data_IF_691064272704
#
_entry.id   IF_691064272704
#
_cell.length_a   1.000
_cell.length_b   1.000
_cell.length_c   1.000
_cell.angle_alpha   90.00
_cell.angle_beta   90.00
_cell.angle_gamma   90.00
#
_symmetry.space_group_name_H-M   'P 1'
#
loop_
_entity.id
_entity.type
_entity.pdbx_description
1 polymer ?
#
# COMPACT_ATOMS: atom_id res chain seq x y z
N UNK A 1 -20.48 19.78 10.84
CA UNK A 1 -20.54 18.69 11.53
C UNK A 1 -20.71 17.40 10.96
N UNK A 2 -21.61 16.80 9.53
CA UNK A 2 -21.33 15.49 8.91
C UNK A 2 -20.12 15.07 8.32
N UNK A 3 -19.43 16.36 7.65
CA UNK A 3 -17.78 15.72 6.89
C UNK A 3 -16.79 15.50 7.83
N UNK A 4 -17.27 16.16 9.41
CA UNK A 4 -15.91 15.94 10.24
C UNK A 4 -16.68 14.15 10.52
N UNK A 5 -17.55 14.02 11.16
CA UNK A 5 -18.47 12.45 11.86
C UNK A 5 -17.72 11.81 10.06
N UNK A 6 -18.30 11.71 8.70
CA UNK A 6 -17.72 10.87 8.02
C UNK A 6 -16.19 10.79 7.65
N UNK A 7 -15.35 12.24 8.13
CA UNK A 7 -14.03 11.64 8.26
C UNK A 7 -13.31 11.12 9.59
N UNK A 8 -14.32 10.93 10.52
CA UNK A 8 -13.35 9.90 11.57
C UNK A 8 -13.91 8.56 11.44
N UNK A 9 -15.05 8.69 10.81
CA UNK A 9 -15.62 7.55 10.87
C UNK A 9 -14.42 6.06 9.60
N UNK A 10 -14.61 7.16 8.75
CA UNK A 10 -13.58 6.92 7.29
C UNK A 10 -12.20 6.60 7.88
N UNK A 11 -11.39 7.46 8.69
CA UNK A 11 -10.05 7.00 10.09
C UNK A 11 -10.59 6.23 10.84
N UNK A 12 -11.45 5.92 11.13
CA UNK A 12 -11.62 4.27 12.36
C UNK A 12 -12.04 3.14 11.50
N UNK A 13 -12.27 3.18 10.51
CA UNK A 13 -12.65 2.11 9.40
C UNK A 13 -10.44 1.69 8.97
N UNK A 14 -10.02 2.90 8.61
CA UNK A 14 -8.97 2.47 8.12
C UNK A 14 -8.28 1.72 9.07
N UNK A 15 -8.21 2.67 10.28
CA UNK A 15 -7.20 2.13 11.37
C UNK A 15 -7.41 0.98 11.82
N UNK A 16 -9.17 0.25 11.14
CA UNK A 16 -9.25 -0.77 12.05
C UNK A 16 -8.29 -1.92 11.29
N UNK A 17 -8.81 -1.22 9.47
CA UNK A 17 -8.03 -2.15 8.73
C UNK A 17 -6.36 -2.92 9.09
N UNK A 18 -6.16 -1.98 9.16
CA UNK A 18 -4.59 -1.61 9.30
C UNK A 18 -4.43 -2.85 10.87
N UNK A 19 -4.92 -2.52 11.69
CA UNK A 19 -5.16 -3.21 12.51
C UNK A 19 -5.04 -4.60 12.57
N UNK A 20 -5.99 -5.10 12.20
CA UNK A 20 -6.78 -6.75 11.34
C UNK A 20 -5.63 -7.38 10.55
N UNK A 21 -4.95 -6.64 9.66
CA UNK A 21 -3.95 -6.93 8.62
C UNK A 21 -2.88 -7.22 9.75
N UNK A 22 -2.71 -6.46 10.46
CA UNK A 22 -1.23 -6.52 11.26
C UNK A 22 -1.34 -7.77 12.27
N UNK A 23 -2.41 -7.91 12.98
CA UNK A 23 -2.81 -8.99 13.74
C UNK A 23 -2.76 -10.65 12.89
N UNK A 24 -3.48 -10.24 11.50
CA UNK A 24 -2.85 -11.48 10.31
C UNK A 24 -1.43 -11.76 10.23
N UNK A 25 -0.96 -10.83 9.97
CA UNK A 25 1.00 -11.15 9.71
C UNK A 25 1.12 -11.87 11.19
N UNK A 26 1.12 -11.15 12.34
CA UNK A 26 1.97 -11.23 13.49
C UNK A 26 1.67 -12.69 13.93
N UNK A 27 0.41 -13.42 13.75
CA UNK A 27 0.06 -14.61 13.89
C UNK A 27 1.10 -15.65 12.64
N UNK A 28 1.55 -15.11 11.30
CA UNK A 28 2.37 -15.73 10.46
C UNK A 28 3.92 -15.81 11.21
N UNK A 29 4.22 -17.25 11.14
CA UNK A 29 5.61 -17.29 10.71
C UNK A 29 6.61 -16.98 9.66
N UNK A 30 7.54 -16.67 9.33
CA UNK A 30 7.86 -16.85 7.95
C UNK A 30 9.67 -15.96 8.26
N UNK A 31 10.27 -17.40 7.27
CA UNK A 31 11.72 -16.97 7.34
C UNK A 31 12.07 -15.96 6.10
N UNK A 32 12.29 -14.45 6.33
CA UNK A 32 13.16 -13.68 5.01
C UNK A 32 14.15 -13.87 4.98
N UNK A 33 14.56 -13.95 3.59
CA UNK A 33 15.55 -13.59 2.80
C UNK A 33 16.28 -12.27 3.53
N UNK A 34 17.22 -12.40 3.97
CA UNK A 34 18.43 -10.93 4.23
C UNK A 34 18.00 -10.11 3.00
N UNK A 35 18.41 -10.61 1.63
CA UNK A 35 18.37 -9.96 0.34
C UNK A 35 16.54 -8.99 0.36
N UNK A 36 15.91 -9.55 0.44
CA UNK A 36 15.04 -8.84 0.54
C UNK A 36 14.43 -7.49 1.28
N UNK A 37 14.63 -8.19 2.76
CA UNK A 37 14.72 -6.91 3.84
C UNK A 37 16.00 -6.10 3.40
N UNK A 38 17.08 -5.96 3.18
CA UNK A 38 17.96 -5.43 2.25
C UNK A 38 17.63 -4.42 1.10
N UNK A 39 16.87 -5.02 0.64
CA UNK A 39 16.02 -4.11 -0.91
C UNK A 39 15.18 -3.16 -0.13
N UNK A 40 14.31 -4.17 0.15
CA UNK A 40 13.18 -3.07 1.16
C UNK A 40 13.77 -1.76 1.47
N UNK A 41 14.62 -2.01 2.14
CA UNK A 41 16.00 -0.95 3.17
C UNK A 41 16.40 -0.23 2.07
N UNK A 42 16.84 -0.41 0.66
CA UNK A 42 17.01 0.19 0.27
C UNK A 42 16.24 1.52 -0.78
N UNK A 43 15.25 0.50 -1.41
CA UNK A 43 13.48 0.94 -1.57
C UNK A 43 13.29 2.67 -0.51
N UNK A 44 13.18 2.41 0.57
CA UNK A 44 12.83 3.04 1.71
C UNK A 44 13.58 3.99 2.07
N UNK A 45 15.11 4.01 1.09
CA UNK A 45 15.76 5.17 1.36
C UNK A 45 15.39 6.11 0.49
N UNK A 46 15.47 4.99 -0.67
CA UNK A 46 15.13 6.45 -2.21
C UNK A 46 13.68 6.88 -2.17
N UNK A 47 12.65 6.54 -1.35
CA UNK A 47 11.69 7.35 -1.43
C UNK A 47 11.82 8.66 -0.42
N UNK A 48 12.28 7.78 0.60
CA UNK A 48 12.40 9.56 1.59
C UNK A 48 13.42 10.30 1.09
N UNK A 49 14.73 10.37 0.25
CA UNK A 49 15.56 11.18 -0.49
C UNK A 49 14.47 11.69 -1.71
N UNK A 50 13.61 10.61 -2.27
CA UNK A 50 12.87 11.79 -3.15
C UNK A 50 12.14 12.77 -2.71
N UNK A 51 11.04 12.33 -1.58
CA UNK A 51 10.48 13.17 -0.14
C UNK A 51 11.03 14.17 0.33
N UNK A 52 12.56 14.20 0.43
CA UNK A 52 13.04 15.30 0.53
C UNK A 52 13.63 16.52 -0.62
N UNK A 53 13.76 15.52 -2.05
CA UNK A 53 14.14 16.44 -2.99
C UNK A 53 12.83 16.78 -3.37
N UNK A 54 11.53 17.06 -3.16
CA UNK A 54 10.50 17.84 -3.36
C UNK A 54 10.07 18.69 -2.49
N UNK A 55 10.94 18.91 -1.07
CA UNK A 55 11.43 19.81 -0.32
C UNK A 55 12.60 20.46 -0.57
N UNK A 56 13.22 20.73 -1.30
CA UNK A 56 14.06 21.23 -2.01
C UNK A 56 15.59 20.84 -0.79
N UNK A 57 15.65 19.77 -0.05
CA UNK A 57 16.45 19.28 0.84
C UNK A 57 17.38 18.11 -0.34
N UNK A 58 18.58 17.86 0.46
CA UNK A 58 19.73 16.97 -0.20
C UNK A 58 19.57 15.68 1.50
N UNK A 59 19.54 14.11 1.06
CA UNK A 59 20.08 13.06 1.58
C UNK A 59 21.05 13.85 2.56
N UNK A 60 22.37 13.94 1.76
CA UNK A 60 23.75 14.60 2.60
C UNK A 60 23.26 15.18 3.64
N UNK A 61 22.57 16.95 3.52
CA UNK A 61 22.44 17.71 4.59
C UNK A 61 21.09 16.98 5.36
N UNK A 62 20.37 16.17 5.12
CA UNK A 62 19.57 15.74 5.86
C UNK A 62 20.41 15.04 7.22
N UNK A 63 21.16 13.77 6.72
CA UNK A 63 22.08 12.89 7.17
C UNK A 63 22.69 13.85 8.29
N UNK A 64 23.36 14.60 8.00
CA UNK A 64 24.44 15.47 8.48
C UNK A 64 23.86 16.23 9.62
N UNK A 65 22.70 16.87 9.43
CA UNK A 65 21.88 17.67 10.00
C UNK A 65 21.60 16.35 12.00
N UNK A 66 20.77 15.79 11.21
CA UNK A 66 20.47 14.40 12.42
C UNK A 66 21.68 13.66 12.89
N UNK A 67 22.87 13.93 12.64
CA UNK A 67 24.73 13.58 12.92
C UNK A 67 24.30 12.01 13.06
N UNK A 68 24.24 11.69 11.99
CA UNK A 68 24.24 10.02 11.37
C UNK A 68 24.52 9.73 10.48
N UNK A 69 25.21 8.99 10.67
CA UNK A 69 25.90 7.88 8.90
C UNK A 69 24.19 7.17 8.18
N UNK A 70 24.28 7.31 6.74
CA UNK A 70 23.59 6.70 5.97
C UNK A 70 23.38 5.12 6.29
N UNK A 71 24.52 4.43 6.71
CA UNK A 71 24.02 3.06 7.49
C UNK A 71 23.68 3.02 8.42
N UNK A 72 23.77 4.35 9.75
CA UNK A 72 23.11 4.12 10.81
C UNK A 72 21.85 4.70 10.60
N UNK A 73 21.14 5.47 9.53
CA UNK A 73 19.74 5.27 9.05
C UNK A 73 19.12 4.06 8.08
N UNK A 74 19.94 3.62 7.71
CA UNK A 74 19.59 2.18 7.30
C UNK A 74 19.15 1.16 8.04
N UNK A 75 20.22 1.31 8.98
CA UNK A 75 20.12 -0.29 10.18
C UNK A 75 18.72 0.61 10.94
N UNK A 76 18.40 1.47 10.90
CA UNK A 76 16.92 2.03 11.71
C UNK A 76 15.47 1.45 11.22
N UNK A 77 16.10 1.67 9.75
CA UNK A 77 14.72 1.09 9.21
C UNK A 77 14.86 -0.18 8.61
N UNK A 78 15.54 -1.40 9.32
CA UNK A 78 15.26 -2.56 9.23
C UNK A 78 14.30 -3.33 9.33
N UNK A 79 13.61 -3.00 10.92
CA UNK A 79 12.45 -3.38 11.34
C UNK A 79 11.53 -2.84 10.55
N UNK A 80 11.38 -2.03 10.13
CA UNK A 80 9.97 -1.34 9.47
C UNK A 80 9.97 -2.18 7.84
N UNK A 81 11.50 -2.42 7.36
CA UNK A 81 11.68 -2.96 5.97
C UNK A 81 11.02 -4.76 6.26
N UNK A 82 11.61 -4.92 7.51
CA UNK A 82 11.44 -6.78 7.48
C UNK A 82 9.77 -6.51 7.75
N UNK A 83 9.12 -5.87 8.14
CA UNK A 83 7.50 -6.01 8.93
C UNK A 83 6.81 -5.34 7.22
N UNK A 84 7.64 -5.07 6.84
CA UNK A 84 6.83 -4.60 5.14
C UNK A 84 6.78 -5.46 4.19
N UNK A 85 8.35 -6.57 4.39
CA UNK A 85 8.51 -7.61 3.61
C UNK A 85 7.37 -8.51 3.69
N UNK A 86 7.41 -9.41 4.56
CA UNK A 86 6.65 -10.20 5.72
C UNK A 86 4.90 -9.79 5.51
N UNK A 87 4.41 -8.50 5.75
CA UNK A 87 3.19 -7.95 5.06
C UNK A 87 2.73 -8.66 3.66
N UNK A 88 3.27 -7.35 2.84
CA UNK A 88 3.68 -8.38 1.75
C UNK A 88 3.50 -9.62 1.18
N UNK A 89 4.30 -10.51 1.38
CA UNK A 89 4.62 -11.51 1.65
C UNK A 89 3.42 -12.33 1.75
N UNK A 90 2.84 -12.57 3.02
CA UNK A 90 1.65 -13.01 3.50
C UNK A 90 0.38 -12.49 2.49
N UNK A 91 0.28 -10.87 2.64
CA UNK A 91 -1.02 -10.53 1.78
C UNK A 91 -1.38 -11.42 0.54
N UNK A 92 0.51 -11.60 -0.59
CA UNK A 92 0.38 -11.80 -1.74
C UNK A 92 -0.10 -13.53 -1.51
N UNK A 93 0.28 -14.00 -0.05
CA UNK A 93 -0.07 -15.62 -0.52
C UNK A 93 -1.86 -16.03 0.25
N UNK A 94 -2.43 -15.12 0.99
CA UNK A 94 -3.65 -15.12 0.77
C UNK A 94 -4.80 -14.83 -0.15
N UNK A 95 -4.21 -13.53 -0.85
CA UNK A 95 -4.24 -13.73 -2.19
C UNK A 95 -4.37 -14.74 -3.30
N UNK A 96 -3.47 -15.24 -3.26
CA UNK A 96 -3.12 -16.51 -4.37
C UNK A 96 -3.86 -17.79 -3.64
N UNK A 97 -3.79 -18.00 -2.34
CA UNK A 97 -4.33 -19.22 -1.80
C UNK A 97 -5.86 -19.15 -2.65
N UNK A 98 -6.35 -18.25 -2.05
CA UNK A 98 -7.62 -17.85 -2.20
C UNK A 98 -8.67 -17.42 -3.19
N UNK A 99 -7.55 -17.24 -4.37
CA UNK A 99 -7.96 -16.89 -5.91
C UNK A 99 -8.38 -15.47 -5.83
N UNK A 100 -8.38 -14.58 -4.94
CA UNK A 100 -8.68 -13.43 -4.99
C UNK A 100 -7.90 -12.51 -6.51
N UNK A 101 -9.46 -12.31 -6.71
CA UNK A 101 -8.52 -11.82 -8.66
C UNK A 101 -9.76 -10.39 -8.69
N UNK A 102 -9.74 -9.24 -9.45
CA UNK A 102 -10.70 -8.86 -10.20
C UNK A 102 -11.15 -8.92 -11.75
N UNK A 103 -12.32 -9.08 -11.44
CA UNK A 103 -12.94 -9.54 -12.81
C UNK A 103 -13.23 -8.22 -14.03
N UNK A 104 -13.43 -8.70 -15.16
CA UNK A 104 -13.72 -7.60 -16.00
C UNK A 104 -14.91 -6.50 -15.44
N UNK A 105 -16.03 -7.46 -15.47
CA UNK A 105 -16.85 -6.64 -14.61
C UNK A 105 -16.89 -5.58 -13.52
N UNK A 106 -15.83 -6.13 -12.31
CA UNK A 106 -15.67 -5.48 -10.99
C UNK A 106 -14.85 -4.21 -11.56
N UNK A 107 -13.87 -4.50 -12.71
CA UNK A 107 -12.86 -3.56 -13.33
C UNK A 107 -13.56 -2.38 -14.21
N UNK A 108 -14.82 -2.60 -15.23
CA UNK A 108 -15.58 -1.85 -15.55
C UNK A 108 -16.39 -0.96 -14.88
N UNK A 109 -17.26 -1.29 -13.56
CA UNK A 109 -18.14 -1.03 -12.88
C UNK A 109 -16.87 -0.15 -12.35
N UNK A 110 -15.72 0.00 -11.80
CA UNK A 110 -14.51 0.80 -10.93
C UNK A 110 -14.18 2.00 -11.72
N UNK A 111 -14.02 1.45 -13.20
CA UNK A 111 -13.83 2.37 -14.01
C UNK A 111 -15.16 3.55 -14.09
N UNK A 112 -16.04 3.00 -14.38
CA UNK A 112 -17.40 3.89 -14.82
C UNK A 112 -17.62 4.56 -13.32
N UNK A 113 -17.63 4.30 -11.72
CA UNK A 113 -17.73 5.25 -11.17
C UNK A 113 -16.42 6.10 -10.44
N UNK A 114 -15.06 6.08 -10.92
CA UNK A 114 -14.43 6.77 -11.21
C UNK A 114 -14.71 8.08 -12.06
N UNK A 115 -15.31 7.39 -13.63
CA UNK A 115 -15.47 8.41 -14.68
C UNK A 115 -16.86 9.57 -13.77
N UNK A 116 -17.44 8.94 -13.05
CA UNK A 116 -18.76 9.56 -13.16
C UNK A 116 -18.42 10.65 -11.94
N UNK A 117 -17.52 9.96 -11.07
CA UNK A 117 -17.05 10.97 -9.88
C UNK A 117 -16.32 12.63 -10.81
N UNK A 118 -15.55 12.12 -11.62
CA UNK A 118 -15.01 13.18 -12.49
C UNK A 118 -15.37 13.81 -13.20
N UNK A 119 -16.98 13.61 -14.04
CA UNK A 119 -17.58 14.26 -14.54
C UNK A 119 -17.43 14.08 -16.17
N UNK A 120 -17.09 12.73 -16.36
CA UNK A 120 -16.17 12.22 -17.77
C UNK A 120 -16.96 11.16 -18.18
N UNK A 121 -17.18 11.13 -19.71
CA UNK A 121 -17.48 9.77 -20.13
C UNK A 121 -16.66 8.47 -19.89
N UNK A 122 -17.38 7.43 -19.87
CA UNK A 122 -16.30 6.36 -19.34
C UNK A 122 -15.50 5.59 -20.26
N UNK A 123 -15.98 5.79 -21.57
CA UNK A 123 -15.69 5.54 -22.80
C UNK A 123 -14.60 6.12 -23.51
N UNK A 124 -14.49 7.43 -22.84
CA UNK A 124 -13.71 8.56 -23.33
C UNK A 124 -12.22 8.41 -22.06
N UNK A 125 -12.54 8.13 -20.69
CA UNK A 125 -12.02 7.41 -20.11
C UNK A 125 -10.88 6.54 -20.76
N UNK A 126 -11.85 5.38 -20.92
CA UNK A 126 -11.11 3.67 -21.19
C UNK A 126 -9.96 4.16 -22.51
N UNK A 127 -10.62 5.09 -22.93
CA UNK A 127 -9.42 4.90 -23.91
C UNK A 127 -7.97 5.94 -23.68
N UNK A 128 -8.20 6.73 -22.91
CA UNK A 128 -6.71 7.55 -22.06
C UNK A 128 -6.59 6.81 -20.91
N UNK A 129 -6.79 5.66 -20.68
CA UNK A 129 -6.03 4.55 -19.87
C UNK A 129 -4.54 4.12 -20.46
N UNK A 130 -3.84 3.89 -19.45
CA UNK A 130 -2.62 3.23 -19.76
C UNK A 130 -3.10 1.84 -18.93
N UNK A 131 -2.20 0.96 -19.41
CA UNK A 131 -1.48 -0.28 -18.52
C UNK A 131 -2.03 -0.22 -17.48
N UNK A 132 -0.87 0.77 -17.16
CA UNK A 132 -0.32 0.93 -15.21
C UNK A 132 -1.92 1.13 -14.69
N UNK A 133 -2.42 2.53 -15.44
CA UNK A 133 -3.82 2.76 -14.81
C UNK A 133 -5.09 1.77 -14.56
N UNK A 134 -4.82 0.76 -15.82
CA UNK A 134 -5.46 -0.31 -15.41
C UNK A 134 -5.32 -1.55 -14.12
N UNK A 135 -3.70 -1.55 -14.35
CA UNK A 135 -3.35 -2.54 -13.30
C UNK A 135 -3.76 -1.29 -11.64
N UNK A 136 -3.58 -0.36 -11.27
CA UNK A 136 -3.82 0.29 -10.18
C UNK A 136 -4.99 0.22 -9.90
N UNK A 137 -6.31 -0.25 -10.79
CA UNK A 137 -8.13 -0.26 -10.35
C UNK A 137 -7.98 -1.40 -10.38
N UNK A 138 -7.39 -2.77 -10.89
CA UNK A 138 -7.14 -3.83 -10.84
C UNK A 138 -6.58 -4.31 -8.97
N UNK A 139 -5.22 -3.60 -8.98
CA UNK A 139 -4.87 -3.87 -7.52
C UNK A 139 -6.09 -3.35 -6.52
N UNK A 140 -6.52 -2.03 -6.57
CA UNK A 140 -8.00 -1.22 -6.06
C UNK A 140 -8.23 -2.80 -5.71
N UNK A 141 -9.20 -2.68 -6.56
CA UNK A 141 -10.36 -4.44 -6.42
C UNK A 141 -10.08 -5.19 -5.68
N UNK A 142 -8.78 -5.68 -5.78
CA UNK A 142 -7.76 -6.85 -5.88
C UNK A 142 -7.92 -7.05 -3.85
N UNK A 143 -7.36 -5.28 -3.77
CA UNK A 143 -7.18 -5.08 -2.14
C UNK A 143 -8.29 -4.59 -1.17
N UNK A 144 -9.25 -4.43 -1.86
CA UNK A 144 -10.55 -4.42 -1.25
C UNK A 144 -11.09 -6.13 -0.69
N UNK A 145 -11.39 -6.55 -2.18
CA UNK A 145 -11.71 -8.13 -1.74
C UNK A 145 -10.94 -8.60 -0.55
N UNK A 146 -9.69 -8.54 -0.73
CA UNK A 146 -8.32 -9.17 0.81
C UNK A 146 -9.52 -8.50 1.70
N UNK A 147 -9.39 -7.72 1.72
CA UNK A 147 -9.49 -6.87 3.01
C UNK A 147 -10.99 -7.20 3.37
N UNK A 148 -12.16 -7.12 2.69
CA UNK A 148 -13.59 -8.12 3.12
C UNK A 148 -13.08 -9.60 3.14
N UNK A 149 -12.64 -10.19 2.57
CA UNK A 149 -12.24 -11.71 2.92
C UNK A 149 -11.44 -12.02 4.56
N UNK A 150 -10.52 -11.11 4.78
CA UNK A 150 -10.16 -10.56 6.39
C UNK A 150 -10.92 -10.63 7.07
N UNK A 151 -11.80 -9.68 6.85
CA UNK A 151 -12.64 -9.11 8.30
C UNK A 151 -14.07 -10.17 7.77
N UNK A 152 -14.14 -10.75 7.07
CA UNK A 152 -15.18 -12.03 7.28
C UNK A 152 -14.36 -13.45 7.82
N UNK A 153 -13.83 -13.63 8.04
CA UNK A 153 -12.81 -15.09 8.88
C UNK A 153 -12.43 -14.08 9.88
N UNK A 154 -12.43 -12.87 10.20
CA UNK A 154 -12.41 -12.68 12.14
C UNK A 154 -13.39 -12.14 12.98
N UNK A 155 -14.95 -12.79 11.99
CA UNK A 155 -15.91 -12.87 13.27
C UNK A 155 -16.34 -13.43 14.16
#
# INVERSE_FOLDING_TARGET
KENLKKAEEDKAERDYEVALVDEVVDRCSLDLPASMVDHEVEHMVEDFEHRLSHQGLKMEDYISYIGKTLDEFKKERRNDAEKNVKTRLVLQKIISKNNIVATSEELDEKISEYAKHYGIETEELKKNLSPNDYAYFENDIVMTKLLDFIKSKNK
#
